data_IF_809025972257
#
_entry.id   IF_809025972257
#
_cell.length_a   1.000
_cell.length_b   1.000
_cell.length_c   1.000
_cell.angle_alpha   90.00
_cell.angle_beta   90.00
_cell.angle_gamma   90.00
#
_symmetry.space_group_name_H-M   'P 1'
#
loop_
_entity.id
_entity.type
_entity.pdbx_description
1 polymer ?
#
# COMPACT_ATOMS: atom_id res chain seq x y z
N UNK A 1 -13.54 2.81 14.87
CA UNK A 1 -14.02 3.81 13.36
C UNK A 1 -13.06 4.83 12.81
N UNK A 2 -12.70 4.89 11.80
CA UNK A 2 -11.90 5.91 11.37
C UNK A 2 -13.18 6.99 11.09
N UNK A 3 -13.62 8.30 11.50
CA UNK A 3 -13.92 9.06 11.19
C UNK A 3 -13.26 9.55 9.36
N UNK A 4 -13.99 9.17 8.45
CA UNK A 4 -13.73 9.21 7.03
C UNK A 4 -14.31 10.59 6.06
N UNK A 5 -14.50 11.08 6.89
CA UNK A 5 -15.72 12.60 6.26
C UNK A 5 -14.58 13.26 6.32
N UNK A 6 -13.28 13.64 6.90
CA UNK A 6 -12.19 15.02 6.29
C UNK A 6 -11.27 13.74 5.83
N UNK A 7 -10.96 12.79 5.35
CA UNK A 7 -9.19 12.22 4.91
C UNK A 7 -9.31 12.86 3.48
N UNK A 8 -10.33 13.85 2.77
CA UNK A 8 -9.67 14.09 1.42
C UNK A 8 -10.76 15.28 1.11
N UNK A 9 -9.83 16.67 1.29
CA UNK A 9 -10.31 17.82 0.91
C UNK A 9 -11.03 17.62 -0.29
N UNK A 10 -11.58 18.76 -0.63
CA UNK A 10 -12.27 19.32 -1.81
C UNK A 10 -11.08 19.40 -3.26
N UNK A 11 -10.27 20.04 -2.46
CA UNK A 11 -9.05 20.26 -3.71
C UNK A 11 -8.38 18.91 -4.37
N UNK A 12 -7.98 17.83 -3.37
CA UNK A 12 -7.84 16.85 -3.32
C UNK A 12 -8.03 15.78 -4.06
N UNK A 13 -9.93 16.17 -4.26
CA UNK A 13 -10.48 15.32 -5.33
C UNK A 13 -10.77 16.05 -7.00
N UNK A 14 -10.17 17.21 -6.74
CA UNK A 14 -10.12 17.83 -8.07
C UNK A 14 -9.16 17.32 -9.04
N UNK A 15 -10.10 16.67 -10.17
CA UNK A 15 -9.39 16.16 -11.24
C UNK A 15 -8.47 16.85 -12.37
N UNK A 16 -8.95 18.03 -12.02
CA UNK A 16 -8.47 18.89 -13.07
C UNK A 16 -7.70 20.37 -12.55
N UNK A 17 -6.72 20.86 -12.46
CA UNK A 17 -5.93 22.18 -12.17
C UNK A 17 -6.50 23.34 -12.52
N UNK A 18 -6.82 24.06 -12.17
CA UNK A 18 -6.86 25.43 -12.38
C UNK A 18 -5.86 26.24 -13.23
N UNK A 19 -5.69 26.59 -14.85
CA UNK A 19 -4.42 26.39 -15.29
C UNK A 19 -4.32 28.52 -15.50
N UNK A 20 -5.35 29.20 -15.18
CA UNK A 20 -5.41 30.70 -15.57
C UNK A 20 -4.43 31.40 -15.32
N UNK A 21 -3.52 31.19 -14.22
CA UNK A 21 -2.09 31.63 -13.44
C UNK A 21 -1.25 30.30 -13.28
N UNK A 22 -1.49 30.07 -13.95
CA UNK A 22 -0.32 28.61 -14.26
C UNK A 22 1.30 28.89 -15.05
N UNK A 23 2.39 28.66 -14.43
CA UNK A 23 4.01 29.05 -15.19
C UNK A 23 3.61 27.55 -15.78
N UNK A 24 4.44 27.54 -16.89
CA UNK A 24 4.70 27.13 -18.24
C UNK A 24 5.89 26.52 -17.86
N UNK A 25 6.82 25.23 -18.17
CA UNK A 25 7.60 24.46 -17.86
C UNK A 25 8.04 23.69 -18.61
N UNK A 26 8.85 23.76 -19.95
CA UNK A 26 9.60 22.87 -20.99
C UNK A 26 10.61 22.46 -20.25
N UNK A 27 10.65 21.38 -19.81
CA UNK A 27 11.48 20.25 -19.19
C UNK A 27 13.19 20.21 -20.27
N UNK A 28 14.01 20.10 -19.80
CA UNK A 28 15.47 20.03 -20.71
C UNK A 28 16.44 19.36 -19.90
N UNK A 29 17.26 18.29 -20.33
CA UNK A 29 17.94 17.44 -20.00
C UNK A 29 19.24 17.94 -19.32
N UNK A 30 19.77 17.50 -18.30
CA UNK A 30 20.66 18.09 -17.57
C UNK A 30 20.48 19.93 -16.35
N UNK A 31 19.18 20.01 -16.65
CA UNK A 31 18.78 21.43 -16.35
C UNK A 31 17.27 21.08 -15.16
N UNK A 32 17.77 20.97 -13.86
CA UNK A 32 17.11 20.81 -12.54
C UNK A 32 15.91 22.06 -12.87
N UNK A 33 14.26 21.96 -12.63
CA UNK A 33 13.68 23.01 -12.35
C UNK A 33 13.20 23.09 -10.79
N UNK A 34 13.42 24.64 -10.17
CA UNK A 34 13.04 24.28 -8.88
C UNK A 34 11.61 25.22 -8.96
N UNK A 35 10.81 24.30 -7.90
CA UNK A 35 9.42 25.53 -7.87
C UNK A 35 9.24 26.03 -6.14
N UNK A 36 9.63 27.48 -6.18
CA UNK A 36 10.25 28.07 -4.88
C UNK A 36 8.90 28.75 -3.91
N UNK A 37 7.84 28.56 -4.70
CA UNK A 37 6.56 29.76 -4.52
C UNK A 37 5.04 29.04 -4.63
N UNK A 38 4.89 29.11 -3.78
CA UNK A 38 2.92 28.59 -4.19
C UNK A 38 2.36 28.95 -5.51
N UNK A 39 2.00 27.64 -6.48
CA UNK A 39 1.42 28.30 -7.43
C UNK A 39 0.97 26.90 -8.40
N UNK A 40 0.42 27.23 -9.42
CA UNK A 40 0.36 26.28 -10.38
C UNK A 40 1.35 26.04 -11.40
N UNK A 41 1.69 24.75 -11.64
CA UNK A 41 3.25 24.63 -12.84
C UNK A 41 2.86 23.47 -14.20
N UNK A 42 2.70 23.67 -14.87
CA UNK A 42 2.24 23.03 -15.83
C UNK A 42 3.77 22.80 -16.95
N UNK A 43 4.29 21.46 -16.62
CA UNK A 43 5.46 20.77 -16.99
C UNK A 43 5.12 19.98 -18.84
N UNK A 44 6.11 19.80 -19.20
CA UNK A 44 5.81 19.29 -20.89
C UNK A 44 7.37 18.98 -21.12
N UNK A 45 7.31 17.56 -21.65
CA UNK A 45 9.06 17.59 -22.65
C UNK A 45 9.27 16.31 -22.10
N UNK A 46 10.07 15.89 -22.67
CA UNK A 46 11.56 14.48 -22.66
C UNK A 46 12.25 15.26 -22.12
N UNK A 47 12.87 14.39 -21.08
CA UNK A 47 14.36 14.89 -20.39
C UNK A 47 15.35 13.80 -19.65
N UNK A 48 16.28 13.71 -19.86
CA UNK A 48 16.86 13.22 -18.71
C UNK A 48 17.30 13.63 -17.66
N UNK A 49 18.46 12.78 -16.54
CA UNK A 49 19.39 14.18 -15.51
C UNK A 49 18.52 15.70 -15.20
N UNK A 50 16.86 15.05 -14.81
CA UNK A 50 16.56 16.52 -14.58
C UNK A 50 15.61 15.63 -13.26
N UNK A 51 15.61 16.81 -12.16
CA UNK A 51 15.11 16.75 -11.22
C UNK A 51 14.09 17.78 -11.22
N UNK A 52 12.61 17.74 -10.70
CA UNK A 52 11.49 18.65 -10.62
C UNK A 52 11.87 19.16 -8.82
N UNK A 53 12.09 19.97 -8.42
CA UNK A 53 12.72 20.18 -7.20
C UNK A 53 11.48 21.39 -6.74
N UNK A 54 10.91 20.56 -5.44
CA UNK A 54 9.53 21.68 -4.70
C UNK A 54 10.63 22.04 -3.69
N UNK A 55 11.03 23.10 -3.48
CA UNK A 55 10.90 23.46 -2.87
C UNK A 55 10.99 25.26 -1.93
N UNK A 56 9.34 25.10 -1.44
CA UNK A 56 8.67 26.64 -1.72
C UNK A 56 8.43 26.83 0.04
N UNK A 57 8.13 27.95 0.46
CA UNK A 57 7.65 27.86 2.02
C UNK A 57 6.66 26.85 2.65
N UNK A 58 7.11 26.43 3.59
CA UNK A 58 6.65 25.39 4.57
C UNK A 58 4.80 25.50 4.61
N UNK A 59 4.04 26.32 4.01
CA UNK A 59 2.64 27.08 4.38
C UNK A 59 2.04 26.86 2.70
N UNK A 60 3.27 26.40 1.70
CA UNK A 60 2.50 26.93 0.55
C UNK A 60 1.96 25.84 -0.33
N UNK A 61 1.09 25.42 -0.90
CA UNK A 61 0.50 24.25 -1.15
C UNK A 61 0.93 25.00 -2.99
N UNK A 62 2.07 23.74 -3.36
CA UNK A 62 2.55 23.65 -4.68
C UNK A 62 1.40 22.75 -5.72
N UNK A 63 0.81 23.00 -7.03
CA UNK A 63 0.24 21.86 -7.70
C UNK A 63 1.26 21.94 -9.26
N UNK A 64 2.17 20.46 -9.62
CA UNK A 64 2.29 20.37 -10.79
C UNK A 64 1.31 19.74 -11.89
N UNK A 65 1.46 20.02 -12.78
CA UNK A 65 0.43 19.49 -13.63
C UNK A 65 1.28 19.48 -14.67
N UNK A 66 0.71 17.53 -15.02
CA UNK A 66 1.92 16.70 -16.40
C UNK A 66 1.36 16.34 -17.18
N UNK A 67 1.55 17.71 -18.40
CA UNK A 67 1.24 17.83 -19.67
C UNK A 67 1.93 16.63 -21.06
N UNK A 68 2.29 15.93 -21.01
CA UNK A 68 3.11 14.86 -21.98
C UNK A 68 4.83 14.83 -21.19
N UNK A 69 4.64 14.50 -20.13
CA UNK A 69 5.85 15.18 -19.49
C UNK A 69 6.37 13.61 -19.71
N UNK A 70 8.10 13.19 -19.69
CA UNK A 70 8.99 11.99 -19.77
C UNK A 70 10.12 12.60 -19.42
N UNK A 71 10.85 11.62 -17.86
CA UNK A 71 11.88 12.07 -17.46
C UNK A 71 12.57 10.49 -16.85
N UNK A 72 13.66 10.88 -18.00
CA UNK A 72 14.45 9.22 -17.16
C UNK A 72 15.88 10.23 -15.66
N UNK A 73 16.20 9.54 -15.36
CA UNK A 73 17.04 9.56 -14.19
C UNK A 73 18.02 8.68 -13.74
N UNK A 74 18.95 8.65 -13.40
CA UNK A 74 20.42 7.26 -12.77
C UNK A 74 20.37 7.44 -11.63
N UNK A 75 20.32 8.25 -10.85
CA UNK A 75 20.33 8.47 -9.33
C UNK A 75 19.43 9.66 -8.62
N UNK A 76 18.75 10.30 -8.64
CA UNK A 76 17.90 11.54 -8.35
C UNK A 76 16.21 10.56 -8.52
N UNK A 77 15.46 11.33 -8.03
CA UNK A 77 13.82 11.68 -8.07
C UNK A 77 13.43 12.08 -9.40
N UNK A 78 12.41 11.97 -10.21
CA UNK A 78 12.19 13.06 -11.15
C UNK A 78 11.36 13.93 -10.74
N UNK A 79 10.27 13.85 -9.40
CA UNK A 79 10.15 15.19 -8.83
C UNK A 79 10.31 14.62 -7.52
N UNK A 80 11.49 15.53 -6.19
CA UNK A 80 11.38 15.72 -5.19
C UNK A 80 10.98 17.02 -4.50
N UNK A 81 10.27 16.26 -3.58
CA UNK A 81 9.40 17.89 -2.68
C UNK A 81 9.83 17.68 -1.62
N UNK A 82 11.01 19.04 -1.39
CA UNK A 82 11.95 19.09 -0.10
C UNK A 82 11.40 19.67 1.12
N UNK A 83 10.35 20.91 0.83
CA UNK A 83 9.39 21.51 1.26
C UNK A 83 8.27 22.26 0.87
N UNK A 84 7.10 21.98 1.58
CA UNK A 84 6.03 22.56 1.08
C UNK A 84 4.88 22.32 1.74
N UNK A 85 3.68 23.10 2.13
CA UNK A 85 3.10 22.58 3.17
C UNK A 85 2.13 21.04 2.89
N UNK A 86 1.98 21.45 1.10
CA UNK A 86 1.29 20.33 0.22
C UNK A 86 1.29 20.36 -1.07
N UNK A 87 1.68 19.18 -1.60
CA UNK A 87 2.15 19.04 -3.48
C UNK A 87 1.13 18.15 -4.01
N UNK A 88 0.40 18.85 -5.15
CA UNK A 88 -0.13 18.68 -5.78
C UNK A 88 0.45 17.98 -7.00
N UNK A 89 0.10 16.19 -7.54
CA UNK A 89 0.36 16.13 -8.86
C UNK A 89 -0.63 15.90 -9.42
N UNK A 90 -1.22 16.81 -10.49
CA UNK A 90 -2.29 16.15 -11.23
C UNK A 90 -2.00 16.23 -13.16
N UNK A 91 -2.15 15.00 -13.00
CA UNK A 91 -2.32 14.80 -15.10
C UNK A 91 -3.06 15.16 -15.43
N UNK A 92 -2.83 15.65 -16.99
CA UNK A 92 -3.74 16.40 -17.57
C UNK A 92 -4.49 14.93 -18.53
N UNK A 93 -5.25 14.91 -19.73
CA UNK A 93 -5.66 14.10 -20.40
C UNK A 93 -4.04 13.27 -21.33
N UNK A 94 -3.03 13.78 -21.50
CA UNK A 94 -1.82 13.27 -21.46
C UNK A 94 -1.52 11.99 -21.08
N UNK A 95 -0.40 10.90 -21.73
CA UNK A 95 0.38 10.31 -21.18
C UNK A 95 1.81 10.89 -20.68
N UNK A 96 2.03 10.27 -19.32
CA UNK A 96 3.57 10.91 -18.89
C UNK A 96 4.10 9.79 -18.23
N UNK A 97 5.88 9.88 -18.63
CA UNK A 97 6.07 8.58 -17.77
C UNK A 97 7.60 8.95 -17.12
N UNK A 98 7.97 8.52 -15.88
CA UNK A 98 8.82 9.04 -15.25
C UNK A 98 9.92 7.30 -14.87
N UNK A 99 11.11 7.28 -15.18
CA UNK A 99 11.96 6.36 -14.75
C UNK A 99 13.26 6.86 -13.74
N UNK A 100 13.69 6.06 -13.13
CA UNK A 100 14.82 6.03 -12.43
C UNK A 100 15.70 4.66 -12.54
N UNK A 101 16.64 4.24 -13.35
CA UNK A 101 17.60 3.35 -13.43
C UNK A 101 18.22 2.55 -12.87
N UNK A 102 18.60 3.87 -11.56
CA UNK A 102 20.08 3.24 -10.76
C UNK A 102 19.54 3.29 -9.56
N UNK A 103 20.35 3.49 -8.37
CA UNK A 103 20.33 3.96 -7.36
C UNK A 103 20.26 5.45 -6.72
N UNK A 104 19.50 6.01 -5.75
CA UNK A 104 19.13 6.94 -5.37
C UNK A 104 20.29 7.80 -4.55
N UNK A 105 21.06 8.81 -4.81
CA UNK A 105 21.84 9.87 -3.55
C UNK A 105 21.16 10.46 -3.06
N UNK A 106 21.74 10.25 -1.56
CA UNK A 106 21.07 11.23 -0.48
C UNK A 106 21.20 12.84 -0.71
N UNK A 107 20.13 13.14 0.12
CA UNK A 107 20.30 15.18 0.19
C UNK A 107 20.16 15.15 1.56
N UNK A 108 21.72 14.83 2.15
CA UNK A 108 22.32 15.38 3.38
C UNK A 108 21.57 14.10 3.75
N UNK A 109 20.85 14.20 5.31
CA UNK A 109 20.34 13.48 5.87
C UNK A 109 19.33 12.51 5.50
N UNK A 110 18.49 13.17 4.35
CA UNK A 110 17.32 12.72 3.45
C UNK A 110 17.66 11.47 2.41
N UNK A 111 17.33 10.07 3.01
CA UNK A 111 17.54 9.00 2.25
C UNK A 111 16.40 9.06 1.12
N UNK A 112 16.75 9.64 -0.32
CA UNK A 112 15.67 9.95 -1.27
C UNK A 112 15.61 8.02 -1.99
N UNK A 113 14.40 7.60 -2.14
CA UNK A 113 14.86 6.62 -2.51
C UNK A 113 13.34 5.84 -3.74
N UNK A 114 13.17 7.00 -4.17
CA UNK A 114 11.58 7.25 -4.69
C UNK A 114 11.80 8.01 -6.11
N UNK A 115 10.77 7.44 -7.50
CA UNK A 115 10.82 8.01 -8.71
C UNK A 115 9.82 9.13 -8.44
N UNK A 116 9.23 9.00 -7.28
CA UNK A 116 8.76 10.94 -6.75
C UNK A 116 8.60 10.55 -5.07
N UNK A 117 9.68 11.44 -4.46
CA UNK A 117 9.80 11.45 -3.28
C UNK A 117 9.30 12.91 -2.61
N UNK A 118 8.49 12.87 -1.72
CA UNK A 118 7.92 14.22 -0.74
C UNK A 118 8.08 13.78 0.85
N UNK A 119 9.07 14.89 1.23
CA UNK A 119 8.38 15.06 2.32
C UNK A 119 7.73 16.10 2.93
N UNK A 120 6.77 16.33 2.50
CA UNK A 120 5.32 16.88 2.71
C UNK A 120 4.49 16.22 2.42
N UNK A 121 2.60 16.25 2.62
CA UNK A 121 1.53 15.61 1.82
C UNK A 121 1.73 15.79 0.31
N UNK A 122 1.33 14.57 -0.02
CA UNK A 122 1.71 13.83 -1.52
C UNK A 122 -0.18 13.58 -1.85
N UNK A 123 -0.73 14.73 -3.25
CA UNK A 123 -2.05 14.37 -3.81
C UNK A 123 -1.76 13.88 -5.19
N UNK A 124 -1.95 12.46 -5.66
CA UNK A 124 -1.63 12.50 -6.78
C UNK A 124 -3.61 12.31 -7.34
N UNK A 125 -3.48 12.90 -8.55
CA UNK A 125 -5.27 12.81 -9.32
C UNK A 125 -4.75 12.92 -10.74
N UNK A 126 -6.18 12.92 -11.70
CA UNK A 126 -5.99 13.76 -13.06
C UNK A 126 -6.43 13.14 -13.61
N UNK A 127 -6.80 12.89 -15.01
CA UNK A 127 -7.50 11.94 -15.88
C UNK A 127 -6.26 11.36 -17.10
N UNK A 128 -4.98 11.41 -17.13
CA UNK A 128 -4.52 10.70 -17.84
C UNK A 128 -3.92 9.73 -17.25
N UNK A 129 -2.71 9.28 -17.85
CA UNK A 129 -1.58 8.42 -17.29
C UNK A 129 -0.27 8.68 -17.01
N UNK A 130 0.35 8.05 -15.86
CA UNK A 130 1.73 7.81 -15.11
C UNK A 130 2.00 6.50 -14.76
N UNK A 131 3.57 7.03 -15.86
CA UNK A 131 4.09 5.50 -15.76
C UNK A 131 5.22 5.33 -15.20
N UNK A 132 5.61 4.81 -14.26
CA UNK A 132 6.77 4.92 -12.85
C UNK A 132 7.45 3.57 -13.07
N UNK A 133 8.72 3.95 -13.12
CA UNK A 133 10.01 2.33 -12.96
C UNK A 133 11.16 2.83 -12.24
N UNK A 134 11.01 2.31 -11.26
CA UNK A 134 12.31 2.59 -9.79
C UNK A 134 13.01 0.70 -10.06
N UNK A 135 14.22 1.34 -10.46
CA UNK A 135 14.69 -0.12 -11.01
C UNK A 135 15.82 -0.17 -9.27
N UNK A 136 16.01 0.83 -8.69
CA UNK A 136 16.77 0.17 -7.06
C UNK A 136 15.83 1.22 -6.13
N UNK A 137 14.69 1.22 -6.16
CA UNK A 137 14.26 1.78 -5.17
C UNK A 137 12.83 1.27 -5.08
N UNK A 138 11.71 2.55 -4.24
CA UNK A 138 10.13 2.70 -4.21
C UNK A 138 10.15 3.37 -5.43
N UNK A 139 8.70 3.11 -6.40
CA UNK A 139 7.92 3.87 -7.15
C UNK A 139 7.83 5.30 -6.63
N UNK A 140 7.18 5.66 -5.35
CA UNK A 140 6.27 6.70 -4.92
C UNK A 140 6.55 7.00 -3.34
N UNK A 141 7.24 7.82 -2.53
CA UNK A 141 7.55 7.96 -1.68
C UNK A 141 6.86 9.26 -0.13
N UNK A 142 6.31 9.01 0.13
CA UNK A 142 5.70 10.38 0.92
C UNK A 142 6.27 10.26 2.60
N UNK A 143 6.47 10.98 3.37
CA UNK A 143 7.41 11.16 4.56
C UNK A 143 5.89 11.58 5.22
N UNK A 144 5.09 12.10 4.79
CA UNK A 144 3.33 12.55 5.52
C UNK A 144 2.71 11.61 4.74
N UNK A 145 1.06 12.02 4.53
CA UNK A 145 0.07 11.46 3.90
C UNK A 145 0.72 11.43 2.42
N UNK A 146 -0.03 9.94 1.19
CA UNK A 146 0.17 9.88 0.19
C UNK A 146 -1.55 9.61 -0.52
N UNK A 147 -1.85 10.55 -1.25
CA UNK A 147 -3.21 10.23 -1.49
C UNK A 147 -3.56 9.92 -2.90
N UNK A 148 -4.49 9.04 -3.49
CA UNK A 148 -4.48 8.66 -4.70
C UNK A 148 -5.87 9.16 -4.74
N UNK A 149 -5.95 10.38 -5.99
CA UNK A 149 -7.88 10.15 -6.12
C UNK A 149 -8.58 10.41 -7.59
N UNK A 150 -7.50 10.06 -8.60
CA UNK A 150 -7.79 9.51 -9.80
C UNK A 150 -6.82 9.51 -10.52
N UNK A 151 -6.81 9.08 -11.82
CA UNK A 151 -5.59 9.11 -12.98
C UNK A 151 -5.63 7.62 -13.15
N UNK A 152 -4.91 7.50 -13.88
CA UNK A 152 -4.10 6.04 -14.44
C UNK A 152 -2.76 5.92 -13.98
N UNK A 153 -2.04 4.85 -13.43
CA UNK A 153 -1.31 4.46 -12.80
C UNK A 153 -0.23 3.03 -13.50
N UNK A 154 1.09 3.04 -13.80
CA UNK A 154 1.86 1.62 -14.06
C UNK A 154 2.91 1.97 -13.47
N UNK A 155 2.84 1.12 -12.37
CA UNK A 155 3.81 1.32 -11.21
C UNK A 155 5.27 -0.08 -11.27
N UNK A 156 6.23 0.15 -11.63
CA UNK A 156 7.12 -0.98 -11.65
C UNK A 156 8.21 -0.58 -10.15
N UNK A 157 8.24 -0.99 -9.29
CA UNK A 157 9.68 -0.88 -8.57
C UNK A 157 10.05 -2.03 -8.19
N UNK A 158 11.10 -1.92 -7.55
CA UNK A 158 12.27 -2.92 -7.02
C UNK A 158 11.79 -3.23 -5.81
N UNK A 159 11.24 -2.16 -5.04
CA UNK A 159 11.31 -1.93 -3.90
C UNK A 159 9.40 -1.74 -3.30
N UNK A 160 9.09 -1.02 -3.13
CA UNK A 160 7.85 -0.78 -2.66
C UNK A 160 7.15 0.54 -3.59
N UNK A 161 5.79 -0.09 -4.11
CA UNK A 161 5.25 0.62 -5.37
C UNK A 161 4.71 2.03 -5.00
N UNK A 162 4.13 2.18 -3.37
CA UNK A 162 3.30 3.22 -2.98
C UNK A 162 3.96 3.09 -1.36
N UNK A 163 4.88 4.18 -1.17
CA UNK A 163 5.50 3.97 0.47
C UNK A 163 4.74 5.05 1.44
N UNK A 164 4.50 5.59 2.03
CA UNK A 164 3.79 6.64 3.25
C UNK A 164 4.38 6.50 4.66
N UNK A 165 4.64 6.95 5.19
CA UNK A 165 4.68 6.94 6.55
C UNK A 165 3.42 7.07 7.39
N UNK A 166 2.95 8.31 6.98
CA UNK A 166 1.49 8.06 7.60
C UNK A 166 0.30 8.00 7.39
N UNK A 167 0.24 8.12 6.34
CA UNK A 167 -1.36 7.11 5.71
C UNK A 167 -1.32 7.20 4.01
N UNK A 168 -1.69 6.04 3.65
CA UNK A 168 -1.86 5.44 1.77
C UNK A 168 -3.53 5.99 2.03
N UNK A 169 -4.64 6.74 1.20
CA UNK A 169 -5.54 7.08 0.96
C UNK A 169 -5.73 7.30 -0.50
N UNK A 170 -6.50 5.98 -0.63
CA UNK A 170 -7.28 5.95 -2.25
C UNK A 170 -8.27 6.12 -2.02
N UNK A 171 -9.30 7.60 -2.95
CA UNK A 171 -9.93 7.38 -3.36
C UNK A 171 -11.13 6.63 -4.77
N UNK A 172 -10.41 7.36 -5.20
CA UNK A 172 -10.45 6.67 -6.98
C UNK A 172 -9.42 6.25 -7.75
N UNK A 173 -9.23 5.57 -8.62
CA UNK A 173 -7.77 5.61 -9.98
C UNK A 173 -7.96 4.61 -10.16
N UNK A 174 -7.29 4.32 -11.25
CA UNK A 174 -6.84 2.53 -12.23
C UNK A 174 -5.37 2.78 -11.63
N UNK A 175 -4.72 1.62 -11.33
CA UNK A 175 -2.94 1.21 -11.09
C UNK A 175 -3.17 -0.23 -11.42
N UNK A 176 -2.05 -0.29 -12.04
CA UNK A 176 -0.88 -1.57 -12.55
C UNK A 176 -0.01 -1.61 -11.48
N UNK A 177 0.21 -2.73 -10.52
CA UNK A 177 1.79 -2.47 -9.68
C UNK A 177 2.65 -4.03 -9.76
N UNK A 178 3.57 -3.56 -10.29
CA UNK A 178 4.36 -5.07 -10.03
C UNK A 178 6.08 -4.21 -9.00
N UNK A 179 5.70 -4.71 -7.37
CA UNK A 179 6.23 -4.45 -6.64
C UNK A 179 7.36 -5.62 -6.45
N UNK A 180 8.59 -5.32 -5.99
CA UNK A 180 9.94 -6.11 -5.44
C UNK A 180 9.74 -5.88 -3.94
N UNK A 181 8.95 -5.34 -3.19
CA UNK A 181 8.64 -5.70 -2.00
C UNK A 181 6.79 -5.59 -1.63
N UNK A 182 6.28 -4.82 -0.93
CA UNK A 182 5.00 -4.24 -1.10
C UNK A 182 4.05 -3.00 -1.99
N UNK A 183 2.66 -3.92 -2.42
CA UNK A 183 2.25 -2.55 -3.39
C UNK A 183 2.06 -1.68 -2.93
N UNK A 184 1.50 -1.37 -1.16
CA UNK A 184 1.20 -0.74 -0.71
C UNK A 184 1.78 -0.46 0.92
N UNK A 185 2.41 0.16 1.10
CA UNK A 185 3.18 0.23 2.16
C UNK A 185 2.88 1.87 3.27
N UNK A 186 2.49 1.37 4.87
CA UNK A 186 2.70 2.37 5.63
C UNK A 186 2.59 2.35 6.93
N UNK A 187 3.71 3.08 7.12
CA UNK A 187 4.14 3.05 8.68
C UNK A 187 5.02 4.21 9.37
N UNK A 188 4.39 4.23 10.31
CA UNK A 188 4.99 5.18 11.67
C UNK A 188 5.69 4.78 13.00
N UNK A 189 6.98 4.66 12.76
CA UNK A 189 7.44 4.23 14.09
C UNK A 189 7.15 5.07 14.89
N UNK A 190 7.15 6.30 14.77
CA UNK A 190 7.94 7.70 16.17
C UNK A 190 5.78 7.64 16.36
N UNK A 191 4.59 7.92 16.21
CA UNK A 191 3.37 8.14 16.13
C UNK A 191 2.46 6.40 15.91
N UNK A 192 2.16 6.33 17.01
CA UNK A 192 1.30 4.91 16.52
C UNK A 192 -0.36 5.04 16.20
N UNK A 193 -0.64 6.19 16.16
CA UNK A 193 -1.54 7.09 15.72
C UNK A 193 -2.03 7.11 13.65
N UNK A 194 -0.49 6.89 13.52
CA UNK A 194 -0.44 6.88 12.00
C UNK A 194 0.07 5.46 11.48
N UNK A 195 0.39 5.50 10.35
CA UNK A 195 1.40 4.21 9.35
C UNK A 195 -0.34 3.50 9.14
N UNK A 196 -1.35 3.99 8.48
CA UNK A 196 -2.83 3.56 7.71
C UNK A 196 -2.97 3.28 6.21
N UNK A 197 -3.91 2.58 6.16
CA UNK A 197 -4.18 2.62 4.63
C UNK A 197 -5.50 2.80 4.69
N UNK A 198 -6.36 3.46 3.82
CA UNK A 198 -7.99 4.07 3.43
C UNK A 198 -7.95 3.72 2.21
N UNK A 199 -8.91 2.82 1.71
CA UNK A 199 -9.31 2.65 0.15
C UNK A 199 -10.75 2.52 0.08
N UNK A 200 -11.00 3.95 -0.23
CA UNK A 200 -12.59 4.03 -0.79
C UNK A 200 -13.09 3.58 -1.95
N UNK A 201 -12.23 3.79 -3.01
CA UNK A 201 -12.78 3.17 -4.43
C UNK A 201 -11.22 2.78 -5.39
N UNK A 202 -11.64 2.83 -6.33
CA UNK A 202 -10.34 2.13 -8.04
C UNK A 202 -10.17 0.90 -8.20
N UNK A 203 -9.53 0.80 -9.06
CA UNK A 203 -9.38 -0.54 -10.18
C UNK A 203 -7.65 -0.46 -9.57
N UNK A 204 -7.47 -1.42 -8.41
CA UNK A 204 -6.12 -1.87 -8.22
C UNK A 204 -5.42 -3.37 -8.51
N UNK A 205 -5.02 -3.21 -9.49
CA UNK A 205 -4.36 -5.17 -10.20
C UNK A 205 -3.03 -5.40 -9.61
N UNK A 206 -2.46 -5.82 -8.71
CA UNK A 206 -1.53 -6.05 -7.68
C UNK A 206 -0.36 -6.85 -8.02
N UNK A 207 0.53 -7.23 -8.50
CA UNK A 207 1.66 -8.28 -8.36
C UNK A 207 2.66 -8.02 -6.89
N UNK A 208 3.04 -8.65 -6.03
CA UNK A 208 3.61 -7.96 -4.87
C UNK A 208 4.98 -9.46 -4.74
N UNK A 209 6.12 -8.53 -3.98
CA UNK A 209 6.65 -10.35 -4.22
C UNK A 209 6.99 -10.27 -2.70
N UNK A 210 6.20 -9.18 -1.37
CA UNK A 210 5.82 -9.23 -0.16
C UNK A 210 4.59 -9.19 -0.27
N UNK A 211 3.96 -7.91 0.86
CA UNK A 211 2.74 -7.67 0.94
C UNK A 211 1.72 -6.92 -0.20
N UNK A 212 0.44 -7.35 -0.59
CA UNK A 212 0.34 -6.39 -1.29
C UNK A 212 -0.21 -5.18 -0.89
N UNK A 213 -0.86 -5.41 0.23
CA UNK A 213 -1.54 -4.09 1.04
C UNK A 213 -1.29 -4.20 2.69
N UNK A 214 0.40 -3.42 3.09
CA UNK A 214 0.82 -3.67 4.33
C UNK A 214 0.58 -2.07 4.94
N UNK A 215 -0.62 -1.89 6.28
CA UNK A 215 -0.34 -0.67 7.15
C UNK A 215 -0.54 -1.01 8.25
N UNK A 216 0.55 -0.76 9.13
CA UNK A 216 1.50 -1.08 10.58
C UNK A 216 -0.16 -1.06 11.82
N UNK A 217 -0.73 0.19 11.73
CA UNK A 217 -2.16 0.36 12.05
C UNK A 217 -3.27 -0.33 11.76
N UNK A 218 -3.90 0.68 10.95
CA UNK A 218 -4.85 -0.48 9.92
C UNK A 218 -5.08 -0.34 8.92
N UNK A 219 -5.57 -1.26 7.79
CA UNK A 219 -6.34 -1.13 6.72
C UNK A 219 -8.02 -1.06 6.70
N UNK A 220 -8.47 -0.31 5.66
CA UNK A 220 -9.86 -0.05 5.79
C UNK A 220 -10.26 0.24 4.51
N UNK A 221 -10.97 -0.85 4.03
CA UNK A 221 -11.94 -0.89 2.76
C UNK A 221 -12.99 -1.01 3.10
N UNK A 222 -13.44 0.52 2.02
CA UNK A 222 -14.70 0.77 2.19
C UNK A 222 -15.73 0.68 0.90
N UNK A 223 -14.69 0.35 -0.68
CA UNK A 223 -15.02 -0.12 -2.03
C UNK A 223 -13.88 -0.26 -2.66
N UNK A 224 -13.99 -0.42 -4.25
CA UNK A 224 -12.85 -0.23 -4.78
C UNK A 224 -13.44 -1.79 -5.76
N UNK A 225 -12.40 -2.00 -6.57
CA UNK A 225 -12.23 -3.25 -7.31
C UNK A 225 -10.75 -3.78 -6.94
N UNK A 226 -10.35 -5.08 -6.06
CA UNK A 226 -8.79 -5.13 -5.64
C UNK A 226 -8.72 -6.99 -6.28
N UNK A 227 -7.43 -6.61 -7.17
CA UNK A 227 -6.90 -7.73 -8.10
C UNK A 227 -5.78 -8.15 -7.12
N UNK A 228 -5.36 -8.86 -6.60
CA UNK A 228 -4.28 -9.61 -6.03
C UNK A 228 -3.75 -10.40 -6.89
N UNK A 229 -3.26 -10.91 -7.44
CA UNK A 229 -2.71 -11.52 -8.17
C UNK A 229 -1.57 -12.50 -7.94
N UNK A 230 -0.74 -11.94 -7.14
CA UNK A 230 0.34 -12.84 -6.41
C UNK A 230 1.16 -11.77 -5.20
N UNK A 231 1.13 -12.25 -4.11
CA UNK A 231 2.04 -11.78 -2.91
C UNK A 231 2.69 -12.94 -1.78
N UNK A 232 2.96 -12.18 -0.57
CA UNK A 232 3.47 -13.13 0.23
C UNK A 232 2.14 -13.11 1.15
N UNK A 233 1.52 -12.37 1.94
CA UNK A 233 0.26 -11.76 2.48
C UNK A 233 -0.22 -10.88 1.58
N UNK A 234 -1.90 -10.52 1.57
CA UNK A 234 -2.50 -10.28 0.54
C UNK A 234 -2.68 -8.93 1.52
N UNK A 235 -3.27 -9.05 2.76
CA UNK A 235 -3.60 -7.68 3.06
C UNK A 235 -3.04 -8.10 4.59
N UNK A 236 -1.77 -6.92 5.50
CA UNK A 236 -1.76 -7.09 6.33
C UNK A 236 -1.96 -6.06 7.41
N UNK A 237 -2.69 -5.85 8.62
CA UNK A 237 -1.95 -5.05 9.40
C UNK A 237 -2.37 -5.61 11.02
N UNK A 238 -2.10 -4.47 12.12
CA UNK A 238 -2.62 -4.20 13.42
C UNK A 238 -4.40 -4.54 13.08
N UNK A 239 -4.91 -4.23 12.48
CA UNK A 239 -6.55 -4.63 12.45
C UNK A 239 -6.63 -4.34 10.99
N UNK A 240 -7.58 -5.37 10.28
CA UNK A 240 -8.48 -5.11 8.78
C UNK A 240 -9.85 -5.10 8.65
N UNK A 241 -9.91 -4.18 8.16
CA UNK A 241 -11.62 -3.72 7.98
C UNK A 241 -11.92 -3.51 6.68
N UNK A 242 -12.99 -4.43 6.41
CA UNK A 242 -13.14 -4.52 4.85
C UNK A 242 -15.11 -4.18 4.63
N UNK A 243 -15.27 -2.84 4.85
CA UNK A 243 -16.96 -2.73 4.84
C UNK A 243 -17.64 -3.13 3.26
N UNK A 244 -16.69 -2.53 2.21
CA UNK A 244 -17.30 -3.26 1.12
C UNK A 244 -16.17 -3.29 0.01
N UNK A 245 -16.38 -3.58 -1.16
CA UNK A 245 -15.80 -3.38 -2.55
C UNK A 245 -15.52 -5.21 -3.27
N UNK A 246 -14.81 -5.32 -4.32
CA UNK A 246 -14.50 -6.53 -4.92
C UNK A 246 -13.19 -6.60 -4.45
N UNK A 247 -12.88 -7.58 -4.02
CA UNK A 247 -11.74 -8.04 -3.67
C UNK A 247 -11.57 -9.49 -3.82
N UNK A 248 -10.43 -9.95 -5.06
CA UNK A 248 -10.03 -10.76 -5.36
C UNK A 248 -8.39 -11.13 -5.22
N UNK A 249 -7.95 -12.41 -4.47
CA UNK A 249 -6.42 -12.21 -3.74
C UNK A 249 -5.67 -13.43 -4.10
N UNK A 250 -4.62 -13.78 -4.27
CA UNK A 250 -4.12 -15.00 -3.91
C UNK A 250 -2.87 -14.79 -3.49
N UNK A 251 -2.85 -15.39 -1.98
CA UNK A 251 -1.67 -15.46 -1.37
C UNK A 251 -0.93 -16.04 -0.71
N UNK A 252 0.78 -16.32 -0.99
CA UNK A 252 1.56 -17.10 -0.69
C UNK A 252 1.68 -17.80 0.61
N UNK A 253 1.20 -16.73 1.46
CA UNK A 253 1.30 -17.42 2.77
C UNK A 253 0.18 -16.94 3.70
N UNK A 254 -0.24 -15.55 4.04
CA UNK A 254 -1.74 -15.83 4.65
C UNK A 254 -2.22 -14.42 3.83
N UNK A 255 -3.43 -14.98 3.81
CA UNK A 255 -4.94 -13.71 2.55
C UNK A 255 -4.86 -12.32 3.38
N UNK A 256 -5.65 -12.48 4.44
CA UNK A 256 -6.18 -11.30 5.21
C UNK A 256 -5.21 -11.47 6.84
N UNK A 257 -4.24 -11.11 7.18
CA UNK A 257 -3.56 -11.39 8.54
C UNK A 257 -3.83 -10.13 9.41
N UNK A 258 -4.05 -10.50 10.24
CA UNK A 258 -4.49 -9.57 11.87
C UNK A 258 -3.19 -9.34 12.73
N UNK A 259 -2.35 -9.15 12.97
CA UNK A 259 -1.03 -9.27 13.69
C UNK A 259 -0.72 -7.94 14.77
N UNK A 260 0.00 -8.13 15.43
CA UNK A 260 0.20 -6.49 16.27
C UNK A 260 1.26 -6.06 15.40
N UNK A 261 1.88 -5.03 14.92
CA UNK A 261 2.50 -4.41 14.87
C UNK A 261 2.44 -2.81 15.27
N UNK A 262 1.56 -2.31 16.29
CA UNK A 262 1.45 -1.09 16.74
C UNK A 262 0.74 -1.80 17.80
N UNK A 263 0.50 -1.16 18.99
CA UNK A 263 -0.37 -1.32 20.01
C UNK A 263 -1.72 -0.90 19.94
N UNK A 264 -2.75 -1.82 19.85
CA UNK A 264 -4.18 -1.36 19.23
C UNK A 264 -5.23 -3.27 19.54
N UNK A 265 -6.20 -3.05 19.05
CA UNK A 265 -6.83 -4.17 18.85
C UNK A 265 -6.55 -4.80 17.73
N UNK A 266 -6.03 -6.22 17.92
CA UNK A 266 -5.67 -7.08 17.00
C UNK A 266 -7.17 -7.64 16.57
N UNK A 267 -7.33 -7.82 14.99
CA UNK A 267 -8.94 -8.31 14.64
C UNK A 267 -8.95 -7.96 12.73
N UNK A 268 -9.61 -8.85 12.37
CA UNK A 268 -10.46 -8.78 11.10
C UNK A 268 -11.31 -8.71 11.24
N UNK A 269 -12.36 -7.44 10.73
CA UNK A 269 -13.89 -7.69 10.61
C UNK A 269 -13.99 -7.23 9.01
N UNK A 270 -15.18 -8.00 8.50
CA UNK A 270 -15.62 -8.09 7.54
C UNK A 270 -17.47 -7.65 7.70
N UNK A 271 -17.67 -6.64 7.51
CA UNK A 271 -19.49 -6.01 7.43
C UNK A 271 -19.85 -6.48 5.60
N UNK A 272 -18.96 -6.49 4.63
CA UNK A 272 -19.73 -6.45 3.30
C UNK A 272 -18.21 -6.74 2.30
N UNK A 273 -19.25 -6.76 1.36
CA UNK A 273 -18.00 -6.62 -0.36
C UNK A 273 -18.37 -8.35 -0.74
N UNK A 274 -17.38 -8.34 -1.91
CA UNK A 274 -17.63 -9.83 -2.28
C UNK A 274 -16.04 -9.90 -2.52
N UNK A 275 -16.00 -10.89 -1.76
CA UNK A 275 -14.19 -11.23 -1.05
C UNK A 275 -14.01 -12.54 -2.23
N UNK A 276 -13.02 -12.70 -2.73
CA UNK A 276 -12.67 -14.40 -3.29
C UNK A 276 -11.05 -14.21 -2.47
N UNK A 277 -10.62 -15.47 -2.01
CA UNK A 277 -9.45 -15.56 -0.89
C UNK A 277 -8.94 -17.02 -1.90
N UNK A 278 -7.84 -17.28 -3.01
CA UNK A 278 -7.34 -18.19 -2.37
C UNK A 278 -6.52 -18.52 -2.39
N UNK A 279 -5.33 -19.76 -1.54
CA UNK A 279 -4.30 -20.08 -1.21
C UNK A 279 -3.41 -20.33 -1.81
N UNK A 280 -2.21 -20.05 -1.49
CA UNK A 280 -1.14 -21.04 -1.76
C UNK A 280 -1.59 -22.69 -1.51
N UNK A 281 -0.03 -23.58 -1.36
CA UNK A 281 0.25 -24.61 -1.04
C UNK A 281 0.93 -23.80 0.23
N UNK A 282 0.66 -24.64 2.24
CA UNK A 282 1.68 -24.47 2.83
C UNK A 282 0.93 -24.42 4.59
N UNK A 283 1.32 -23.95 5.24
CA UNK A 283 0.94 -23.43 6.67
C UNK A 283 0.21 -21.98 6.12
N UNK A 284 -0.68 -21.66 5.66
CA UNK A 284 -1.72 -20.49 4.79
C UNK A 284 -2.92 -20.47 5.62
N UNK A 285 -3.11 -19.24 6.17
CA UNK A 285 -4.74 -19.26 6.39
C UNK A 285 -5.40 -17.74 5.62
N UNK A 286 -6.70 -18.24 5.25
CA UNK A 286 -6.68 -17.59 4.25
C UNK A 286 -7.85 -15.93 4.66
N UNK A 287 -7.42 -16.02 6.35
CA UNK A 287 -7.90 -15.41 7.25
C UNK A 287 -7.06 -15.65 8.40
N UNK A 288 -5.86 -14.99 9.10
CA UNK A 288 -5.21 -15.35 9.71
C UNK A 288 -5.32 -13.58 11.17
N UNK A 289 -5.69 -14.06 12.06
CA UNK A 289 -5.94 -13.41 13.39
C UNK A 289 -5.10 -13.91 14.74
N UNK A 290 -4.40 -12.98 14.94
CA UNK A 290 -3.66 -12.81 16.77
C UNK A 290 -4.61 -12.57 17.46
N UNK A 291 -5.65 -11.76 16.76
CA UNK A 291 -7.11 -11.76 17.91
C UNK A 291 -8.12 -12.18 17.65
N UNK A 292 -9.61 -11.29 17.11
CA UNK A 292 -10.64 -11.42 16.97
C UNK A 292 -10.55 -11.73 14.81
N UNK A 293 -11.17 -12.83 14.54
CA UNK A 293 -12.32 -12.36 13.56
C UNK A 293 -13.90 -12.30 13.60
N UNK A 294 -14.48 -11.43 12.99
CA UNK A 294 -15.65 -11.14 12.71
C UNK A 294 -16.18 -11.13 11.49
N UNK A 295 -17.02 -12.40 10.81
CA UNK A 295 -17.77 -12.09 9.93
C UNK A 295 -18.85 -11.27 10.01
N UNK A 296 -19.69 -10.18 9.60
CA UNK A 296 -21.06 -9.61 9.54
C UNK A 296 -21.76 -9.38 8.68
N UNK A 297 -20.76 -9.46 7.18
CA UNK A 297 -22.03 -9.54 6.03
C UNK A 297 -20.77 -9.93 4.66
N UNK A 298 -21.34 -9.52 3.77
CA UNK A 298 -20.90 -9.47 2.70
C UNK A 298 -20.84 -11.31 1.69
N UNK A 299 -20.24 -11.70 0.25
CA UNK A 299 -20.03 -12.46 -0.28
C UNK A 299 -18.91 -13.60 -0.21
N UNK A 300 -18.41 -14.15 0.37
CA UNK A 300 -17.30 -14.50 0.68
C UNK A 300 -17.19 -15.97 0.10
N UNK A 301 -16.05 -16.27 -0.81
CA UNK A 301 -15.27 -17.84 -1.16
C UNK A 301 -14.08 -17.74 -0.89
N UNK A 302 -13.43 -18.73 -0.24
CA UNK A 302 -12.41 -19.28 0.09
C UNK A 302 -11.87 -20.53 -0.28
N UNK A 303 -10.48 -20.34 -1.36
CA UNK A 303 -10.08 -21.74 -1.68
C UNK A 303 -8.88 -21.67 -0.37
N UNK A 304 -8.59 -22.82 0.21
CA UNK A 304 -7.48 -22.79 1.53
C UNK A 304 -7.70 -24.12 2.49
N UNK A 305 -6.84 -24.25 2.46
CA UNK A 305 -6.52 -25.39 3.55
C UNK A 305 -6.55 -25.40 4.86
N UNK A 306 -6.44 -24.03 5.30
CA UNK A 306 -7.41 -23.48 6.34
C UNK A 306 -7.25 -22.31 5.82
N UNK A 307 -9.10 -21.91 6.27
CA UNK A 307 -9.63 -20.69 6.00
C UNK A 307 -9.86 -19.49 7.03
N UNK A 308 -9.80 -19.75 8.14
CA UNK A 308 -9.75 -19.01 9.57
C UNK A 308 -8.93 -19.28 10.48
N UNK A 309 -7.86 -19.02 10.81
CA UNK A 309 -7.25 -18.82 12.14
C UNK A 309 -7.40 -17.68 13.44
N UNK A 310 -7.85 -17.83 14.08
CA UNK A 310 -7.99 -17.20 15.34
C UNK A 310 -7.43 -17.42 16.71
N UNK A 311 -6.48 -17.02 17.49
CA UNK A 311 -5.89 -16.84 18.50
C UNK A 311 -7.31 -16.46 19.67
N UNK A 312 -8.11 -15.37 19.25
CA UNK A 312 -9.21 -14.99 20.14
C UNK A 312 -10.63 -15.66 20.12
N UNK A 313 -11.45 -14.70 18.94
CA UNK A 313 -13.02 -15.40 18.88
C UNK A 313 -13.04 -15.54 17.45
N UNK A 314 -13.46 -16.50 16.97
CA UNK A 314 -13.84 -16.81 15.64
C UNK A 314 -15.13 -16.63 15.09
N UNK A 315 -16.33 -15.48 14.41
CA UNK A 315 -17.60 -15.36 14.51
C UNK A 315 -18.31 -15.10 13.40
N UNK A 316 -19.08 -16.12 12.90
CA UNK A 316 -19.92 -15.81 11.96
C UNK A 316 -21.02 -15.26 12.11
N UNK A 317 -21.56 -14.02 11.67
CA UNK A 317 -22.81 -12.99 12.25
C UNK A 317 -23.81 -12.93 11.37
N UNK A 318 -23.14 -13.13 9.91
CA UNK A 318 -24.02 -12.62 8.96
C UNK A 318 -23.33 -12.68 7.25
N UNK A 319 -24.05 -12.81 6.08
CA UNK A 319 -23.04 -12.87 4.88
C UNK A 319 -23.48 -14.11 4.09
N UNK A 320 -22.89 -14.26 3.16
CA UNK A 320 -23.38 -15.79 2.86
C UNK A 320 -21.22 -16.37 2.27
N UNK A 321 -20.92 -16.99 3.12
CA UNK A 321 -19.37 -17.15 3.66
C UNK A 321 -19.36 -18.85 2.65
N UNK A 322 -18.63 -19.25 1.63
CA UNK A 322 -18.45 -20.71 1.16
C UNK A 322 -16.58 -21.32 1.39
N UNK A 323 -16.85 -21.88 2.03
CA UNK A 323 -15.40 -22.58 2.01
C UNK A 323 -14.73 -24.00 0.79
N UNK A 324 -14.24 -24.05 0.31
CA UNK A 324 -13.68 -25.33 -0.47
C UNK A 324 -15.04 -26.02 -1.66
N UNK A 325 -15.93 -24.75 -2.01
CA UNK A 325 -17.10 -25.33 -2.52
C UNK A 325 -18.12 -25.36 -1.20
N UNK A 326 -18.11 -25.86 -0.45
CA UNK A 326 -19.18 -25.96 0.52
C UNK A 326 -19.72 -24.69 1.77
N UNK A 327 -20.71 -24.18 1.99
CA UNK A 327 -21.72 -22.95 2.29
C UNK A 327 -21.51 -23.87 3.61
N UNK A 328 -20.74 -22.61 4.88
CA UNK A 328 -20.54 -22.66 6.04
C UNK A 328 -21.59 -21.75 6.75
N UNK A 329 -21.64 -22.12 8.63
CA UNK A 329 -22.82 -21.58 9.08
C UNK A 329 -22.21 -21.44 10.33
N UNK A 330 -21.16 -21.76 10.51
CA UNK A 330 -20.13 -20.83 11.65
C UNK A 330 -19.05 -20.81 11.07
N UNK A 331 -17.98 -19.88 11.78
CA UNK A 331 -16.30 -20.38 11.84
C UNK A 331 -15.95 -21.51 12.38
N UNK A 332 -15.31 -22.73 12.08
CA UNK A 332 -14.49 -23.05 12.40
C UNK A 332 -12.74 -22.57 12.56
N UNK A 333 -12.58 -22.29 13.91
CA UNK A 333 -11.00 -22.06 13.79
C UNK A 333 -10.35 -23.49 13.72
N UNK A 334 -9.32 -23.30 12.87
CA UNK A 334 -8.23 -24.22 12.53
C UNK A 334 -6.76 -24.00 13.35
N UNK A 335 -7.74 -24.52 14.71
CA UNK A 335 -6.48 -24.70 16.11
C UNK A 335 -5.29 -25.67 15.85
N UNK A 336 -4.27 -25.29 14.91
CA UNK A 336 -3.08 -26.09 15.07
C UNK A 336 -2.89 -27.14 15.58
N UNK A 337 -3.41 -28.55 15.35
CA UNK A 337 -3.54 -29.61 16.52
C UNK A 337 -2.18 -30.39 17.43
N UNK A 338 -2.40 -30.37 18.19
CA UNK A 338 -1.32 -30.14 19.36
C UNK A 338 0.02 -30.17 18.70
N UNK A 339 0.99 -29.84 18.92
CA UNK A 339 2.45 -30.42 18.18
C UNK A 339 2.87 -31.69 18.63
N UNK A 340 3.10 -32.25 17.68
CA UNK A 340 3.24 -33.94 18.57
C UNK A 340 4.51 -34.00 19.85
N UNK A 341 3.47 -33.85 21.28
CA UNK A 341 4.29 -34.51 22.10
C UNK A 341 4.20 -36.04 22.12
N UNK A 342 5.03 -36.21 21.55
CA UNK A 342 5.65 -37.60 21.35
C UNK A 342 6.48 -38.13 22.59
N UNK A 343 5.79 -38.12 23.42
CA UNK A 343 7.12 -38.94 24.89
C UNK A 343 7.43 -40.44 24.70
N UNK A 344 8.84 -40.45 24.81
CA UNK A 344 9.09 -42.04 24.51
C UNK A 344 10.01 -41.97 26.05
N UNK A 345 9.38 -42.30 27.43
CA UNK A 345 10.46 -42.44 28.33
C UNK A 345 10.90 -44.07 27.82
N UNK A 346 12.08 -44.48 28.19
CA UNK A 346 12.68 -46.03 28.06
C UNK A 346 14.16 -45.64 29.18
N UNK A 347 13.87 -46.23 30.22
CA UNK A 347 14.70 -46.21 31.04
C UNK A 347 15.67 -47.36 31.10
N UNK A 348 17.01 -47.40 31.96
CA UNK A 348 17.74 -48.57 32.04
C UNK A 348 19.33 -48.37 32.14
N UNK A 349 19.28 -48.28 33.75
CA UNK A 349 20.73 -47.64 33.97
C UNK A 349 22.00 -48.86 33.89
N UNK A 350 22.73 -48.16 34.48
CA UNK A 350 24.28 -49.30 35.18
C UNK A 350 25.58 -48.75 34.91
N UNK A 351 25.99 -47.96 36.27
CA UNK A 351 27.00 -48.62 36.85
C UNK A 351 28.91 -47.68 35.92
N UNK A 352 29.50 -47.06 36.42
CA UNK A 352 30.80 -47.75 36.27
C UNK A 352 31.81 -46.44 37.03
N UNK A 353 32.28 -47.20 38.44
CA UNK A 353 33.33 -45.95 38.74
C UNK A 353 34.88 -46.26 37.97
N UNK A 354 35.43 -44.95 38.00
CA UNK A 354 36.97 -44.92 38.56
C UNK A 354 38.32 -45.08 37.45
N UNK A 355 38.91 -44.24 37.59
CA UNK A 355 40.35 -44.24 37.99
C UNK A 355 40.90 -43.88 35.86
N UNK A 356 41.90 -42.90 36.06
CA UNK A 356 42.72 -42.24 36.23
C UNK A 356 43.15 -40.76 35.79
#
# INVERSE_FOLDING_TARGET
MQDTSELFSDRDLEQTADLTSATQIQLASGQDVTLNTEGVYVLSGEASNVTVVVEAPEDAKVQIVLDGVSITNVDSPAIYVKEADKVFVTSTDSENSMEVTGTYVADGDTNLDAVIFSRADLTLSGTGSLDIVSAQGNGISSKDDLKITGGVYNIQSSLDALEANDAILINDGTMTIDAGKDALHSENEEDATLGYIYIEGGDLKINAAEDAIQGNRFVQIDGGTINIESSQEGIEATSVKINDGQITLYASDDGINAAQKVDGNVAIEVNGGTINVTMGSGDTDAFDSNGDISINGGTITVEAQSAFDADGTAQLNGGDVTVNGEKITEITVSRGGPGGGGGGFGGGGGRGMGRQ
#
